data_IF_641938262779
#
_entry.id   IF_641938262779
#
_cell.length_a   1.000
_cell.length_b   1.000
_cell.length_c   1.000
_cell.angle_alpha   90.00
_cell.angle_beta   90.00
_cell.angle_gamma   90.00
#
_symmetry.space_group_name_H-M   'P 1'
#
loop_
_entity.id
_entity.type
_entity.pdbx_description
1 polymer ?
#
# COMPACT_ATOMS: atom_id res chain seq x y z
N UNK A 1 38.15 -25.18 -23.78
CA UNK A 1 38.40 -24.07 -23.16
C UNK A 1 38.76 -22.34 -24.29
N UNK A 2 37.52 -21.71 -24.01
CA UNK A 2 37.79 -20.75 -25.22
C UNK A 2 37.96 -19.40 -24.20
N UNK A 3 39.27 -18.85 -25.16
CA UNK A 3 39.44 -17.48 -24.01
C UNK A 3 38.57 -16.22 -24.76
N UNK A 4 37.84 -15.51 -23.94
CA UNK A 4 37.15 -14.32 -24.33
C UNK A 4 38.24 -13.56 -25.37
N UNK A 5 37.98 -12.54 -26.16
CA UNK A 5 38.41 -11.68 -26.73
C UNK A 5 38.27 -10.27 -26.31
N UNK A 6 39.35 -9.41 -25.80
CA UNK A 6 39.76 -8.18 -25.55
C UNK A 6 39.06 -7.07 -26.32
N UNK A 7 38.30 -6.28 -25.95
CA UNK A 7 37.76 -5.14 -26.59
C UNK A 7 38.56 -4.04 -26.32
N UNK A 8 39.58 -3.53 -27.01
CA UNK A 8 39.82 -2.20 -26.73
C UNK A 8 39.25 -1.03 -26.69
N UNK A 9 38.86 -0.03 -25.95
CA UNK A 9 38.73 1.28 -25.82
C UNK A 9 39.61 2.34 -26.74
N UNK A 10 39.02 2.98 -27.75
CA UNK A 10 40.11 4.11 -28.59
C UNK A 10 39.34 5.34 -28.28
N UNK A 11 40.23 6.05 -26.86
CA UNK A 11 39.78 7.34 -26.52
C UNK A 11 39.79 8.24 -27.40
N UNK A 12 39.38 9.47 -28.38
CA UNK A 12 39.63 10.94 -29.24
C UNK A 12 38.92 11.49 -28.44
N UNK A 13 40.13 12.76 -27.74
CA UNK A 13 39.40 13.97 -27.25
C UNK A 13 38.93 14.80 -28.11
N UNK A 14 38.54 15.95 -28.15
CA UNK A 14 37.72 17.04 -28.91
C UNK A 14 38.48 18.29 -29.29
N UNK A 15 37.83 19.19 -30.42
CA UNK A 15 37.58 20.23 -30.10
C UNK A 15 37.31 21.19 -30.17
N UNK A 16 36.42 21.94 -29.33
CA UNK A 16 35.74 23.79 -29.59
C UNK A 16 34.39 23.43 -30.08
N UNK A 17 33.85 24.81 -29.49
CA UNK A 17 34.20 25.96 -28.81
C UNK A 17 32.89 26.63 -28.61
N UNK A 18 32.56 27.46 -27.88
CA UNK A 18 31.53 28.98 -27.92
C UNK A 18 30.57 28.82 -28.48
N UNK A 19 29.08 28.68 -27.69
CA UNK A 19 27.54 28.95 -27.78
C UNK A 19 27.47 29.66 -26.42
N UNK A 20 27.48 31.27 -26.37
CA UNK A 20 26.61 31.83 -25.05
C UNK A 20 25.12 31.61 -25.38
N UNK A 21 24.56 31.97 -23.84
CA UNK A 21 23.11 32.12 -23.84
C UNK A 21 21.95 30.84 -24.42
N UNK A 22 21.05 30.57 -23.65
CA UNK A 22 20.23 31.62 -23.37
C UNK A 22 19.52 30.71 -21.85
N UNK A 23 19.62 31.41 -20.52
CA UNK A 23 18.83 30.94 -19.39
C UNK A 23 17.21 31.24 -19.73
N UNK A 24 16.29 30.67 -19.74
CA UNK A 24 14.81 31.26 -19.95
C UNK A 24 14.39 30.29 -19.10
N UNK A 25 13.66 30.65 -17.70
CA UNK A 25 13.26 29.99 -16.63
C UNK A 25 12.00 29.51 -17.17
N UNK A 26 11.85 28.20 -17.06
CA UNK A 26 10.97 27.54 -17.21
C UNK A 26 9.93 28.00 -15.55
N UNK A 27 9.23 28.63 -15.50
CA UNK A 27 8.51 28.53 -13.87
C UNK A 27 7.35 27.43 -14.19
N UNK A 28 7.76 26.07 -13.69
CA UNK A 28 6.92 25.08 -13.64
C UNK A 28 6.68 25.42 -12.09
N UNK A 29 5.75 26.32 -11.98
CA UNK A 29 4.96 25.98 -11.21
C UNK A 29 3.73 24.75 -11.17
N UNK A 30 4.43 24.15 -10.91
CA UNK A 30 3.72 22.20 -10.47
C UNK A 30 2.23 23.06 -10.04
N UNK A 31 1.57 23.24 -10.19
CA UNK A 31 -0.01 23.21 -9.80
C UNK A 31 -0.12 22.07 -9.46
N UNK A 32 -0.05 21.63 -8.16
CA UNK A 32 -0.77 20.65 -7.13
C UNK A 32 -2.06 20.65 -7.66
N UNK A 33 -2.70 19.92 -8.48
CA UNK A 33 -3.76 19.28 -8.70
C UNK A 33 -3.89 18.54 -7.67
N UNK A 34 -4.56 18.68 -6.78
CA UNK A 34 -5.09 18.14 -5.32
C UNK A 34 -6.77 17.65 -6.33
N UNK A 35 -6.36 16.67 -6.92
CA UNK A 35 -7.13 15.93 -7.66
C UNK A 35 -8.12 15.49 -6.45
N UNK A 36 -9.27 16.25 -6.79
CA UNK A 36 -10.63 16.22 -5.49
C UNK A 36 -11.04 14.47 -5.96
N UNK A 37 -10.18 14.12 -4.97
CA UNK A 37 -10.86 12.72 -4.80
C UNK A 37 -12.00 12.51 -4.73
N UNK A 38 -12.84 11.74 -4.98
CA UNK A 38 -14.14 11.55 -4.95
C UNK A 38 -14.28 10.97 -3.08
N UNK A 39 -15.32 12.08 -2.54
CA UNK A 39 -15.53 11.84 -0.85
C UNK A 39 -15.37 10.51 0.07
N UNK A 40 -15.45 9.25 -1.03
CA UNK A 40 -15.04 7.64 -0.65
C UNK A 40 -13.60 7.54 -0.66
N UNK A 41 -12.99 8.27 -1.80
CA UNK A 41 -11.75 8.01 -1.40
C UNK A 41 -11.03 8.53 -0.31
N UNK A 42 -11.68 10.14 -0.34
CA UNK A 42 -10.59 10.66 0.85
C UNK A 42 -11.31 10.06 2.28
N UNK A 43 -12.30 9.11 2.38
CA UNK A 43 -12.65 8.62 3.22
C UNK A 43 -11.67 7.03 3.77
N UNK A 44 -11.48 6.54 3.07
CA UNK A 44 -10.43 5.69 2.91
C UNK A 44 -9.32 6.41 2.98
N UNK A 45 -8.66 6.82 2.48
CA UNK A 45 -7.14 7.43 2.69
C UNK A 45 -7.21 8.17 4.24
N UNK A 46 -8.10 8.97 4.57
CA UNK A 46 -8.00 9.37 5.97
C UNK A 46 -8.13 8.01 6.97
N UNK A 47 -8.86 7.09 6.77
CA UNK A 47 -8.73 5.95 7.34
C UNK A 47 -7.54 5.03 7.89
N UNK A 48 -7.26 4.75 6.72
CA UNK A 48 -6.50 3.78 6.27
C UNK A 48 -5.30 4.32 5.51
N UNK A 49 -5.30 5.45 5.30
CA UNK A 49 -3.65 5.60 4.32
C UNK A 49 -2.33 6.31 4.82
N UNK A 50 -2.62 6.10 6.58
CA UNK A 50 -1.72 6.36 7.32
C UNK A 50 -0.94 4.71 7.76
N UNK A 51 -1.63 3.92 7.71
CA UNK A 51 -2.02 2.63 7.96
C UNK A 51 -0.44 1.66 7.42
N UNK A 52 0.35 1.15 8.32
CA UNK A 52 1.67 0.32 7.24
C UNK A 52 0.89 -0.93 6.63
N UNK A 53 1.79 -1.27 5.99
CA UNK A 53 1.03 -2.52 4.92
C UNK A 53 0.97 -3.62 5.86
N UNK A 54 1.86 -4.05 7.38
CA UNK A 54 1.11 -4.64 8.09
C UNK A 54 -0.05 -4.58 8.44
N UNK A 55 -0.42 -3.81 9.44
CA UNK A 55 -1.95 -3.10 9.75
C UNK A 55 -3.09 -3.38 8.37
N UNK A 56 -2.70 -2.98 7.34
CA UNK A 56 -3.60 -3.27 6.05
C UNK A 56 -3.77 -4.66 6.25
N UNK A 57 -2.87 -5.39 5.84
CA UNK A 57 -3.03 -7.11 6.04
C UNK A 57 -3.91 -7.81 7.14
N UNK A 58 -3.69 -7.38 8.37
CA UNK A 58 -4.46 -7.44 9.65
C UNK A 58 -6.08 -7.26 9.45
N UNK A 59 -6.78 -6.02 8.85
CA UNK A 59 -7.67 -5.32 9.11
C UNK A 59 -8.30 -5.89 7.98
N UNK A 60 -7.45 -6.32 6.49
CA UNK A 60 -7.97 -7.15 5.43
C UNK A 60 -8.74 -8.17 5.78
N UNK A 61 -7.71 -9.19 6.60
CA UNK A 61 -8.03 -10.11 6.43
C UNK A 61 -9.33 -10.69 7.25
N UNK A 62 -8.62 -9.67 9.01
CA UNK A 62 -9.96 -10.10 9.35
C UNK A 62 -11.42 -9.76 8.90
N UNK A 63 -12.01 -8.55 7.98
CA UNK A 63 -12.72 -8.38 7.52
C UNK A 63 -12.99 -9.61 6.16
N UNK A 64 -12.29 -10.07 5.47
CA UNK A 64 -12.61 -10.98 5.28
C UNK A 64 -13.14 -12.48 5.66
N UNK A 65 -12.26 -12.70 6.47
CA UNK A 65 -12.94 -13.63 7.72
C UNK A 65 -14.14 -13.46 8.21
N UNK A 66 -14.32 -12.32 8.94
CA UNK A 66 -15.86 -11.78 9.31
C UNK A 66 -16.55 -12.12 8.08
N UNK A 67 -16.65 -11.91 7.08
CA UNK A 67 -17.84 -11.78 5.62
C UNK A 67 -17.82 -13.43 5.13
N UNK A 68 -16.58 -14.09 4.99
CA UNK A 68 -17.08 -15.63 4.85
C UNK A 68 -17.71 -16.37 6.30
N UNK A 69 -17.44 -16.02 6.98
CA UNK A 69 -18.21 -17.19 8.59
C UNK A 69 -19.67 -16.14 8.59
N UNK A 70 -20.27 -14.90 8.12
CA UNK A 70 -21.24 -14.54 8.42
C UNK A 70 -21.96 -15.45 6.92
N UNK A 71 -21.22 -15.14 5.85
CA UNK A 71 -21.70 -16.14 4.43
C UNK A 71 -22.52 -17.40 4.02
N UNK A 72 -21.48 -18.37 5.37
CA UNK A 72 -21.60 -19.42 6.00
C UNK A 72 -23.10 -19.59 6.33
N UNK A 73 -23.74 -18.44 7.20
CA UNK A 73 -24.60 -18.65 8.19
C UNK A 73 -24.10 -18.46 9.63
N UNK A 74 -23.14 -18.55 9.66
CA UNK A 74 -22.40 -18.95 11.22
C UNK A 74 -22.37 -17.49 11.81
N UNK A 75 -23.02 -17.61 13.04
CA UNK A 75 -23.06 -16.28 14.00
C UNK A 75 -21.63 -15.59 13.79
N UNK A 76 -21.12 -14.76 13.29
CA UNK A 76 -19.88 -13.88 13.59
C UNK A 76 -19.66 -13.01 14.88
N UNK A 77 -19.55 -13.79 15.66
CA UNK A 77 -19.23 -13.73 16.91
C UNK A 77 -17.26 -13.04 16.59
N UNK A 78 -17.06 -12.43 17.52
CA UNK A 78 -15.77 -11.55 17.24
C UNK A 78 -14.48 -12.74 17.43
N UNK A 79 -15.01 -13.77 18.82
CA UNK A 79 -14.30 -15.13 18.98
C UNK A 79 -14.32 -15.68 17.72
N UNK A 80 -14.62 -15.95 17.03
CA UNK A 80 -14.87 -16.77 16.03
C UNK A 80 -14.30 -16.05 14.50
N UNK A 81 -13.99 -14.51 14.71
CA UNK A 81 -13.19 -13.72 13.41
C UNK A 81 -12.13 -14.19 14.02
N UNK A 82 -11.65 -13.95 16.01
CA UNK A 82 -10.06 -14.27 16.09
C UNK A 82 -9.12 -15.73 15.52
N UNK A 83 -10.26 -16.29 15.58
CA UNK A 83 -9.66 -18.14 15.40
C UNK A 83 -9.68 -17.79 14.06
N UNK A 84 -10.57 -17.76 13.41
CA UNK A 84 -10.13 -17.52 12.08
C UNK A 84 -8.99 -17.05 11.30
N UNK A 85 -8.90 -15.46 12.29
CA UNK A 85 -7.66 -14.89 11.51
C UNK A 85 -6.69 -15.62 12.03
N UNK A 86 -6.47 -16.54 12.97
CA UNK A 86 -5.05 -17.25 13.57
C UNK A 86 -5.23 -18.21 12.55
N UNK A 87 -6.20 -18.90 11.95
CA UNK A 87 -6.18 -19.83 11.17
C UNK A 87 -5.16 -19.64 9.85
N UNK A 88 -5.71 -18.52 9.63
CA UNK A 88 -4.81 -17.97 8.04
C UNK A 88 -3.99 -17.43 8.32
N UNK A 89 -3.12 -16.41 9.57
CA UNK A 89 -1.91 -15.74 9.72
C UNK A 89 -1.22 -16.54 10.91
N UNK A 90 -1.53 -17.57 11.96
CA UNK A 90 -0.68 -18.38 12.73
C UNK A 90 -0.42 -16.99 13.65
N UNK A 91 0.55 -17.17 14.52
CA UNK A 91 0.97 -16.18 15.39
C UNK A 91 1.04 -15.03 15.24
N UNK A 92 1.34 -14.88 13.62
CA UNK A 92 1.89 -13.21 13.12
C UNK A 92 1.11 -12.31 13.68
N UNK A 93 -0.23 -12.42 14.57
CA UNK A 93 -1.20 -10.73 15.32
C UNK A 93 -1.45 -11.94 16.20
N UNK A 94 -1.60 -11.00 17.67
CA UNK A 94 -2.12 -11.13 18.92
C UNK A 94 -3.83 -11.34 18.80
N UNK A 95 -4.26 -12.03 19.58
CA UNK A 95 -5.91 -11.95 20.02
C UNK A 95 -6.03 -10.16 19.93
N UNK A 96 -5.63 -9.92 20.81
CA UNK A 96 -5.77 -8.32 21.04
C UNK A 96 -5.93 -7.35 19.68
N UNK A 97 -4.83 -7.23 19.22
CA UNK A 97 -4.65 -6.68 17.88
C UNK A 97 -6.06 -7.13 16.63
N UNK A 98 -6.23 -8.52 16.51
CA UNK A 98 -7.25 -8.94 15.53
C UNK A 98 -8.62 -7.82 16.55
N UNK A 99 -8.77 -8.07 17.71
CA UNK A 99 -10.00 -7.46 18.21
C UNK A 99 -9.95 -5.61 18.06
N UNK A 100 -8.79 -5.40 18.36
CA UNK A 100 -8.30 -3.84 17.54
C UNK A 100 -8.95 -3.38 16.29
N UNK A 101 -8.87 -4.74 15.60
CA UNK A 101 -9.11 -4.44 13.76
C UNK A 101 -10.48 -4.43 13.82
N UNK A 102 -10.89 -5.50 14.85
CA UNK A 102 -12.74 -6.33 14.45
C UNK A 102 -13.40 -4.67 15.07
N UNK A 103 -12.62 -3.79 16.13
CA UNK A 103 -13.31 -2.57 16.92
C UNK A 103 -13.43 -1.56 15.78
N UNK A 104 -11.85 -0.90 15.07
CA UNK A 104 -12.15 0.18 14.07
C UNK A 104 -12.30 -0.22 12.88
N UNK A 105 -12.78 -1.74 12.29
CA UNK A 105 -14.04 -1.95 11.23
C UNK A 105 -15.43 -1.61 11.78
N UNK A 106 -15.78 -2.24 12.55
CA UNK A 106 -17.58 -2.02 13.05
C UNK A 106 -17.22 -0.04 13.61
N UNK A 107 -16.15 0.15 14.01
CA UNK A 107 -16.48 1.88 13.94
C UNK A 107 -16.51 2.77 13.07
N UNK A 108 -15.92 2.39 12.05
CA UNK A 108 -15.87 2.48 10.66
C UNK A 108 -17.17 2.46 9.35
N UNK A 109 -18.41 1.61 10.44
CA UNK A 109 -19.39 1.24 10.06
C UNK A 109 -19.63 0.02 8.81
N UNK A 110 -18.46 -0.88 8.71
CA UNK A 110 -18.35 -1.90 8.93
C UNK A 110 -19.08 -3.21 9.08
N UNK A 111 -20.01 -3.45 8.47
CA UNK A 111 -20.68 -4.89 9.16
C UNK A 111 -21.09 -5.86 7.77
N UNK A 112 -21.28 -7.10 8.55
CA UNK A 112 -20.81 -8.76 8.31
C UNK A 112 -21.81 -9.53 8.57
N UNK A 113 -23.51 -8.84 8.56
CA UNK A 113 -24.60 -9.36 8.38
C UNK A 113 -25.44 -9.39 7.17
#
# INVERSE_FOLDING_TARGET
MSRPATVTWNNLDPPGDAGTALAEGRSDTEASAVALLPEEEKIIDHIFGSLSAHQLELITTTDFVARDLCQRGTLCADQDIVDGVKVLKGEKFSPEKICEAITLLKENGYRWD
#
